data_IF_352859121770
#
_entry.id   IF_352859121770
#
_cell.length_a   1.000
_cell.length_b   1.000
_cell.length_c   1.000
_cell.angle_alpha   90.00
_cell.angle_beta   90.00
_cell.angle_gamma   90.00
#
_symmetry.space_group_name_H-M   'P 1'
#
loop_
_entity.id
_entity.type
_entity.pdbx_description
1 polymer ?
#
# COMPACT_ATOMS: atom_id res chain seq x y z
N UNK A 1 16.38 14.54 30.46
CA UNK A 1 17.12 13.71 29.59
C UNK A 1 16.49 12.73 29.21
N UNK A 2 15.49 11.70 28.91
CA UNK A 2 15.02 10.65 28.99
C UNK A 2 15.39 10.02 27.47
N UNK A 3 16.36 9.11 27.06
CA UNK A 3 16.95 8.17 26.62
C UNK A 3 15.89 6.90 26.54
N UNK A 4 14.56 6.75 26.56
CA UNK A 4 13.86 5.73 26.13
C UNK A 4 14.71 5.13 24.52
N UNK A 5 15.60 4.44 25.07
CA UNK A 5 16.03 3.41 23.69
C UNK A 5 15.65 1.71 24.36
N UNK A 6 14.23 1.52 23.64
CA UNK A 6 13.71 0.24 23.62
C UNK A 6 14.07 -0.76 22.76
N UNK A 7 14.82 -1.85 24.06
CA UNK A 7 15.50 -2.79 23.49
C UNK A 7 15.05 -3.01 22.17
N UNK A 8 15.88 -3.08 20.74
CA UNK A 8 15.80 -3.81 19.73
C UNK A 8 16.23 -5.10 19.91
N UNK A 9 17.20 -5.58 21.30
CA UNK A 9 17.81 -6.30 20.62
C UNK A 9 17.14 -8.01 21.47
N UNK A 10 15.79 -8.19 22.02
CA UNK A 10 15.39 -8.98 22.44
C UNK A 10 14.26 -10.22 21.39
N UNK A 11 14.50 -9.97 20.24
CA UNK A 11 13.23 -10.26 18.97
C UNK A 11 14.08 -10.67 17.47
N UNK A 12 14.61 -11.70 17.67
CA UNK A 12 15.31 -11.42 16.46
C UNK A 12 14.69 -11.63 14.56
N UNK A 13 13.33 -11.91 15.24
CA UNK A 13 12.48 -11.13 13.85
C UNK A 13 11.15 -10.37 14.50
N UNK A 14 11.03 -9.42 13.66
CA UNK A 14 9.68 -8.90 14.07
C UNK A 14 8.17 -9.27 13.93
N UNK A 15 8.34 -10.49 12.97
CA UNK A 15 7.05 -11.44 12.42
C UNK A 15 6.77 -12.35 13.93
N UNK A 16 7.93 -12.86 14.75
CA UNK A 16 7.85 -13.49 15.68
C UNK A 16 6.83 -12.62 17.11
N UNK A 17 7.14 -11.92 17.38
CA UNK A 17 7.01 -10.51 18.26
C UNK A 17 5.18 -10.28 17.70
N UNK A 18 4.93 -10.22 16.34
CA UNK A 18 3.87 -9.76 15.75
C UNK A 18 2.92 -10.94 16.10
N UNK A 19 3.49 -12.11 15.68
CA UNK A 19 2.79 -13.52 15.98
C UNK A 19 2.16 -14.20 17.34
N UNK A 20 2.58 -13.26 18.62
CA UNK A 20 2.89 -13.38 19.86
C UNK A 20 1.17 -12.14 20.47
N UNK A 21 1.64 -11.09 20.00
CA UNK A 21 0.91 -10.08 19.94
C UNK A 21 -0.41 -10.31 19.52
N UNK A 22 -0.26 -11.18 17.94
CA UNK A 22 -2.24 -11.58 17.82
C UNK A 22 -2.57 -12.54 18.53
N UNK A 23 -1.65 -13.53 19.09
CA UNK A 23 -2.85 -14.37 20.12
C UNK A 23 -2.52 -13.98 21.07
N UNK A 24 -2.08 -13.05 21.73
CA UNK A 24 -2.75 -12.44 22.83
C UNK A 24 -4.17 -11.59 22.51
N UNK A 25 -3.95 -10.48 21.04
CA UNK A 25 -5.37 -10.24 21.12
C UNK A 25 -6.69 -11.17 20.80
N UNK A 26 -6.64 -12.03 19.51
CA UNK A 26 -7.44 -13.68 19.96
C UNK A 26 -7.47 -13.84 21.26
N UNK A 27 -6.85 -13.91 21.99
CA UNK A 27 -7.28 -14.33 22.96
C UNK A 27 -8.01 -14.13 23.92
N UNK A 28 -7.69 -12.23 24.41
CA UNK A 28 -8.74 -11.55 24.93
C UNK A 28 -10.10 -11.33 24.21
N UNK A 29 -10.56 -11.85 22.46
CA UNK A 29 -11.09 -11.01 22.06
C UNK A 29 -10.89 -9.85 21.50
N UNK A 30 -9.80 -9.52 21.54
CA UNK A 30 -10.28 -7.48 21.17
C UNK A 30 -9.12 -7.84 20.00
N UNK A 31 -8.89 -6.77 19.11
CA UNK A 31 -8.17 -6.10 18.16
C UNK A 31 -6.84 -5.89 19.21
N UNK A 32 -5.71 -6.44 17.83
CA UNK A 32 -4.36 -6.61 18.90
C UNK A 32 -3.99 -4.61 19.48
N UNK A 33 -4.72 -3.83 18.36
CA UNK A 33 -4.66 -2.15 18.69
C UNK A 33 -5.80 -1.56 20.13
N UNK A 34 -6.46 -2.66 20.74
CA UNK A 34 -6.93 -2.31 21.99
C UNK A 34 -6.07 -2.84 23.02
N UNK A 35 -4.93 -3.44 22.63
CA UNK A 35 -3.67 -4.05 23.58
C UNK A 35 -3.03 -2.87 23.80
N UNK A 36 -2.76 -1.76 23.00
CA UNK A 36 -2.01 -0.78 22.88
C UNK A 36 -0.92 -0.49 21.78
N UNK A 37 -0.79 -1.98 21.02
CA UNK A 37 0.65 -2.32 20.02
C UNK A 37 0.16 -1.30 18.85
N UNK A 38 0.74 -0.11 18.66
CA UNK A 38 0.14 0.35 17.33
C UNK A 38 1.37 -0.22 16.04
N UNK A 39 1.57 -0.46 15.33
CA UNK A 39 2.51 -0.20 13.92
C UNK A 39 2.66 0.91 13.57
N UNK A 40 3.71 1.31 13.37
CA UNK A 40 3.56 2.69 12.51
C UNK A 40 3.81 2.38 11.54
N UNK A 41 3.31 2.99 9.76
CA UNK A 41 3.23 2.39 8.94
C UNK A 41 4.38 3.04 8.32
N UNK A 42 5.49 2.53 7.79
CA UNK A 42 6.36 2.71 6.71
C UNK A 42 6.27 3.46 5.86
N UNK A 43 5.29 3.30 4.73
CA UNK A 43 4.94 3.71 3.48
C UNK A 43 4.69 4.96 3.04
N UNK A 44 4.56 5.26 1.72
CA UNK A 44 4.02 6.63 1.47
C UNK A 44 3.32 6.42 0.28
N UNK A 45 2.30 7.53 0.55
CA UNK A 45 1.26 7.85 -0.52
C UNK A 45 1.59 9.00 -1.28
N UNK A 46 1.65 9.06 -2.90
CA UNK A 46 1.41 10.40 -3.52
C UNK A 46 0.43 10.15 -4.38
N UNK A 47 -0.40 11.28 -4.94
CA UNK A 47 -0.88 11.27 -6.17
C UNK A 47 -2.35 12.31 -5.48
N UNK A 48 -3.21 11.89 -6.02
CA UNK A 48 -4.73 12.77 -5.89
C UNK A 48 -5.70 12.29 -4.85
N UNK A 49 -4.93 12.60 -3.64
CA UNK A 49 -5.64 12.23 -2.22
C UNK A 49 -5.47 13.36 -1.20
N UNK A 50 -6.59 13.66 -0.53
CA UNK A 50 -6.92 14.00 0.57
C UNK A 50 -7.11 13.86 1.73
N UNK A 51 -6.65 13.73 2.98
CA UNK A 51 -6.62 12.98 4.45
C UNK A 51 -7.20 13.82 4.97
N UNK A 52 -8.20 13.57 6.26
CA UNK A 52 -8.19 14.51 7.20
C UNK A 52 -7.57 13.72 8.56
N UNK A 53 -6.97 14.03 9.25
CA UNK A 53 -6.73 13.34 10.74
C UNK A 53 -7.36 14.01 11.91
N UNK A 54 -7.81 12.95 12.50
CA UNK A 54 -8.48 13.30 13.78
C UNK A 54 -7.82 14.30 15.12
N UNK A 55 -6.11 14.68 14.68
CA UNK A 55 -5.55 15.24 15.51
C UNK A 55 -6.56 16.96 16.11
N UNK A 56 -6.74 16.86 17.21
CA UNK A 56 -7.13 17.85 18.15
C UNK A 56 -5.82 19.43 17.83
N UNK A 57 -4.78 19.18 17.55
CA UNK A 57 -3.36 19.74 17.50
C UNK A 57 -2.70 19.98 16.20
N UNK A 58 -2.76 19.28 14.93
CA UNK A 58 -2.19 19.41 13.82
C UNK A 58 -3.30 20.40 12.70
N UNK A 59 -2.55 21.85 12.31
CA UNK A 59 -3.36 21.93 10.94
C UNK A 59 -3.44 21.42 10.18
N UNK A 60 -4.77 21.13 9.44
CA UNK A 60 -5.25 20.27 7.96
C UNK A 60 -3.79 20.50 7.17
N UNK A 61 -3.18 19.08 7.35
CA UNK A 61 -2.17 19.41 5.55
C UNK A 61 -2.50 19.94 4.52
N UNK A 62 -2.67 20.89 3.68
CA UNK A 62 -3.06 21.67 2.60
C UNK A 62 -3.14 20.66 1.41
N UNK A 63 -4.30 20.42 0.61
CA UNK A 63 -4.23 19.47 -0.43
C UNK A 63 -3.25 19.96 -1.60
N UNK A 64 -2.31 18.93 -1.17
CA UNK A 64 -0.84 18.76 -1.48
C UNK A 64 -1.07 17.69 -2.66
N UNK A 65 -1.09 18.09 -4.31
CA UNK A 65 -1.56 17.74 -5.53
C UNK A 65 -0.32 16.61 -5.85
N UNK A 66 0.65 16.87 -5.06
CA UNK A 66 2.27 15.99 -5.73
C UNK A 66 2.77 15.99 -4.87
N UNK A 67 3.25 15.66 -3.38
CA UNK A 67 3.70 15.70 -2.45
C UNK A 67 4.05 14.51 -1.83
N UNK A 68 4.45 13.50 -1.48
CA UNK A 68 4.58 12.01 -1.13
C UNK A 68 3.86 12.44 0.88
N UNK A 69 3.61 11.86 0.73
CA UNK A 69 2.57 11.87 2.12
C UNK A 69 3.27 10.42 2.99
N UNK A 70 3.62 10.45 4.41
CA UNK A 70 3.56 9.37 4.93
C UNK A 70 2.11 8.56 5.30
N UNK A 71 2.03 7.31 5.16
CA UNK A 71 0.74 6.77 5.60
C UNK A 71 0.43 6.65 7.12
N UNK A 72 -0.46 7.62 7.10
CA UNK A 72 -1.37 7.50 8.63
C UNK A 72 -1.69 6.27 8.80
N UNK A 73 -1.75 6.35 10.27
CA UNK A 73 -2.90 4.98 10.78
C UNK A 73 -4.12 5.29 10.18
N UNK A 74 -4.65 4.50 9.92
CA UNK A 74 -6.03 4.41 9.83
C UNK A 74 -6.94 5.05 11.39
N UNK A 75 -6.68 4.65 12.38
CA UNK A 75 -7.26 4.97 13.74
C UNK A 75 -7.31 6.59 13.73
N UNK A 76 -6.32 7.37 12.85
CA UNK A 76 -6.21 8.52 13.41
C UNK A 76 -6.47 9.19 12.01
N UNK A 77 -7.09 8.67 11.45
CA UNK A 77 -8.04 9.22 10.03
C UNK A 77 -9.41 9.12 10.12
N UNK A 78 -9.74 10.90 9.87
CA UNK A 78 -11.16 10.83 10.22
C UNK A 78 -12.03 11.22 8.93
N UNK A 79 -11.22 11.36 7.57
CA UNK A 79 -11.57 11.06 6.09
C UNK A 79 -10.72 11.18 5.43
N UNK A 80 -11.10 10.41 4.06
CA UNK A 80 -10.28 10.02 2.71
C UNK A 80 -11.36 10.83 2.02
N UNK A 81 -10.73 11.58 0.92
CA UNK A 81 -11.27 12.10 -0.11
C UNK A 81 -10.15 11.76 -1.36
N UNK A 82 -11.01 11.27 -2.64
CA UNK A 82 -9.64 11.53 -3.70
C UNK A 82 -10.75 11.13 -4.89
N UNK A 83 -10.12 11.45 -6.03
CA UNK A 83 -10.90 11.60 -7.03
C UNK A 83 -10.00 10.39 -7.94
N UNK A 84 -9.22 9.24 -7.35
CA UNK A 84 -7.83 8.35 -8.39
C UNK A 84 -8.93 7.47 -8.51
N UNK A 85 -8.42 7.15 -9.98
CA UNK A 85 -9.63 5.85 -11.71
C UNK A 85 -8.56 4.80 -10.98
N UNK A 86 -7.53 4.79 -9.98
CA UNK A 86 -6.51 3.62 -10.18
C UNK A 86 -5.72 4.04 -8.82
N UNK A 87 -5.31 2.71 -8.39
CA UNK A 87 -4.12 2.64 -7.01
C UNK A 87 -2.84 1.59 -7.26
N UNK A 88 -1.63 2.16 -7.67
CA UNK A 88 -0.18 1.68 -8.31
C UNK A 88 0.20 0.95 -6.68
N UNK A 89 0.88 -0.15 -5.79
CA UNK A 89 2.09 0.07 -4.81
C UNK A 89 2.77 -0.78 -5.85
N UNK A 90 3.91 -0.18 -5.01
CA UNK A 90 5.39 -0.38 -5.26
C UNK A 90 5.94 -0.47 -4.42
N UNK A 91 6.63 -1.82 -4.82
CA UNK A 91 7.92 -2.28 -3.41
C UNK A 91 9.16 -1.55 -3.22
N UNK A 92 9.61 -0.87 -4.13
CA UNK A 92 10.42 -0.37 -3.88
C UNK A 92 10.47 1.38 -4.09
N UNK A 93 10.98 1.93 -3.02
CA UNK A 93 10.88 3.12 -2.53
C UNK A 93 11.18 4.06 -3.93
N UNK A 94 12.52 3.67 -4.21
CA UNK A 94 13.48 4.36 -5.94
C UNK A 94 12.26 4.84 -6.28
N UNK A 95 11.62 3.42 -7.20
CA UNK A 95 10.71 3.58 -8.33
C UNK A 95 9.81 4.14 -7.78
N UNK A 96 8.88 4.28 -6.61
CA UNK A 96 7.90 5.27 -6.50
C UNK A 96 8.51 6.80 -6.43
N UNK A 97 9.58 6.87 -5.96
CA UNK A 97 10.36 8.54 -6.32
C UNK A 97 10.69 8.72 -7.79
N UNK A 98 11.15 7.99 -8.51
CA UNK A 98 10.92 8.40 -10.04
C UNK A 98 9.71 8.37 -10.57
N UNK A 99 8.35 7.35 -10.20
CA UNK A 99 7.28 7.50 -10.64
C UNK A 99 6.84 9.35 -10.19
N UNK A 100 7.15 9.50 -9.05
CA UNK A 100 6.24 10.65 -8.77
C UNK A 100 7.46 12.34 -8.79
N UNK A 101 8.69 11.85 -9.48
CA UNK A 101 9.34 13.13 -10.54
C UNK A 101 8.77 12.90 -11.36
N UNK A 102 7.96 11.90 -12.46
CA UNK A 102 7.67 11.66 -13.37
C UNK A 102 6.18 12.72 -13.80
N UNK A 103 5.25 12.63 -12.26
CA UNK A 103 3.97 12.94 -11.56
C UNK A 103 3.11 12.04 -12.21
N UNK A 104 3.31 10.96 -12.52
CA UNK A 104 2.66 9.58 -13.18
C UNK A 104 1.50 9.62 -12.63
N UNK A 105 1.54 9.84 -11.11
CA UNK A 105 0.09 10.18 -10.84
C UNK A 105 -1.22 10.93 -11.10
N UNK A 106 -0.33 12.37 -11.75
CA UNK A 106 -1.46 13.11 -12.07
C UNK A 106 -2.37 13.14 -13.88
N UNK A 107 -1.44 12.20 -14.62
CA UNK A 107 -1.80 10.86 -15.51
C UNK A 107 -1.56 11.75 -16.99
N UNK A 108 -1.77 13.21 -16.74
CA UNK A 108 -1.65 14.26 -18.20
C UNK A 108 -0.85 13.64 -18.76
N UNK A 109 0.46 13.26 -18.50
CA UNK A 109 1.47 13.40 -19.55
C UNK A 109 1.05 11.68 -20.52
N UNK A 110 0.61 10.74 -19.91
CA UNK A 110 0.24 9.68 -20.08
C UNK A 110 -0.98 8.78 -20.94
N UNK A 111 -1.67 10.52 -21.20
CA UNK A 111 -3.52 10.53 -21.07
C UNK A 111 -4.12 9.10 -20.19
N UNK A 112 -4.00 9.23 -18.89
CA UNK A 112 -4.42 8.44 -17.82
C UNK A 112 -5.31 9.82 -17.37
N UNK A 113 -6.52 8.92 -16.68
CA UNK A 113 -7.13 9.60 -15.51
C UNK A 113 -6.09 9.90 -14.29
N UNK A 114 -6.19 10.87 -13.27
CA UNK A 114 -5.47 10.46 -11.97
C UNK A 114 -5.90 9.70 -10.90
N UNK A 115 -3.99 9.28 -10.85
CA UNK A 115 -4.23 7.84 -9.36
C UNK A 115 -3.45 8.08 -8.33
N UNK A 116 -3.45 6.90 -7.59
CA UNK A 116 -2.39 6.97 -6.61
C UNK A 116 -1.82 6.37 -6.47
N UNK A 117 -0.39 6.56 -5.86
CA UNK A 117 1.11 5.77 -6.09
C UNK A 117 1.26 5.39 -4.32
N UNK A 118 1.13 4.58 -3.79
CA UNK A 118 1.85 4.17 -2.68
C UNK A 118 3.07 3.05 -2.60
N UNK A 119 3.92 3.19 -1.98
CA UNK A 119 5.07 2.39 -1.61
C UNK A 119 5.28 1.50 0.02
N UNK A 120 5.25 1.12 0.27
CA UNK A 120 5.62 0.53 1.05
C UNK A 120 5.86 -1.39 1.31
N UNK A 121 6.96 -2.01 2.37
CA UNK A 121 6.55 -3.34 2.58
C UNK A 121 4.92 -4.03 3.06
N UNK A 122 4.82 -4.82 2.95
CA UNK A 122 3.11 -5.25 3.68
C UNK A 122 3.28 -5.72 5.04
N UNK A 123 3.35 -4.08 6.01
CA UNK A 123 3.51 -4.12 7.51
C UNK A 123 1.84 -4.11 7.15
N UNK A 124 1.04 -4.62 8.87
CA UNK A 124 -0.05 -4.57 9.13
C UNK A 124 -0.63 -3.45 8.93
N UNK A 125 -0.05 -1.61 9.47
CA UNK A 125 -0.91 -0.81 9.05
C UNK A 125 -0.99 -0.68 7.75
N UNK A 126 0.14 -0.81 6.65
CA UNK A 126 -0.10 -0.40 5.09
C UNK A 126 -0.87 -1.32 4.58
N UNK A 127 -1.08 -2.68 5.02
CA UNK A 127 -2.35 -3.27 4.51
C UNK A 127 -3.60 -2.96 5.07
N UNK A 128 -3.85 -1.94 6.53
CA UNK A 128 -5.12 -1.55 7.06
C UNK A 128 -5.34 -0.48 6.06
N UNK A 129 -4.65 0.61 5.89
CA UNK A 129 -4.37 1.75 4.97
C UNK A 129 -5.24 1.51 3.74
N UNK A 130 -4.33 0.84 2.98
CA UNK A 130 -4.86 0.17 1.42
C UNK A 130 -6.39 -0.65 1.50
N UNK A 131 -6.93 -1.13 2.38
CA UNK A 131 -8.08 -1.42 3.19
C UNK A 131 -8.86 -0.79 3.11
N UNK A 132 -9.00 -0.03 4.10
CA UNK A 132 -9.16 1.66 4.60
C UNK A 132 -9.63 2.09 3.46
N UNK A 133 -8.55 2.59 2.64
CA UNK A 133 -8.88 2.85 0.89
C UNK A 133 -9.76 2.14 0.25
N UNK A 134 -9.76 1.37 -0.43
CA UNK A 134 -10.67 0.03 -0.62
C UNK A 134 -12.20 0.21 -0.65
N UNK A 135 -12.20 0.69 1.19
CA UNK A 135 -13.75 0.81 1.16
C UNK A 135 -14.32 2.45 1.32
N UNK A 136 -13.37 3.29 0.84
CA UNK A 136 -13.68 4.66 0.78
C UNK A 136 -13.85 5.33 -0.36
N UNK A 137 -13.45 4.28 -1.67
CA UNK A 137 -13.68 4.39 -3.12
C UNK A 137 -14.52 3.45 -3.52
N UNK A 138 -14.54 4.08 -5.28
CA UNK A 138 -15.69 2.68 -6.16
C UNK A 138 -15.09 1.75 -6.17
N UNK A 139 -16.26 0.79 -6.19
CA UNK A 139 -15.33 -0.71 -6.02
C UNK A 139 -14.77 -1.18 -7.40
N UNK A 140 -15.06 -0.46 -8.30
CA UNK A 140 -14.64 -0.55 -9.94
C UNK A 140 -13.14 0.14 -10.12
N UNK A 141 -12.80 0.80 -8.83
CA UNK A 141 -11.48 1.00 -8.35
C UNK A 141 -9.94 -0.25 -8.99
N UNK A 142 -9.63 -0.69 -9.94
CA UNK A 142 -8.60 -0.89 -10.10
C UNK A 142 -7.75 -0.72 -8.90
N UNK A 143 -6.40 -1.98 -8.00
CA UNK A 143 -5.38 -1.82 -7.68
C UNK A 143 -4.43 -2.67 -7.87
N UNK A 144 -3.50 -2.06 -8.41
CA UNK A 144 -2.65 -2.74 -8.76
C UNK A 144 -1.08 -2.74 -8.24
N UNK A 145 0.09 -3.53 -8.19
CA UNK A 145 0.93 -3.72 -8.24
C UNK A 145 2.48 -4.23 -8.41
N UNK A 146 3.40 -3.54 -8.55
CA UNK A 146 4.51 -3.73 -9.24
C UNK A 146 5.84 -4.54 -8.38
N UNK A 147 6.21 -5.37 -8.65
CA UNK A 147 7.19 -6.06 -7.60
C UNK A 147 8.40 -6.62 -8.39
N UNK A 148 9.26 -6.79 -7.88
CA UNK A 148 10.71 -7.63 -8.67
C UNK A 148 10.15 -8.68 -8.78
N UNK A 149 10.65 -9.85 -10.23
CA UNK A 149 10.36 -10.73 -10.55
C UNK A 149 11.02 -11.82 -9.78
N UNK A 150 10.71 -11.81 -8.85
CA UNK A 150 12.10 -13.00 -7.48
C UNK A 150 11.08 -13.08 -6.78
N UNK A 151 11.44 -14.64 -6.10
CA UNK A 151 10.70 -15.09 -4.98
C UNK A 151 10.27 -14.52 -3.90
N UNK A 152 10.81 -13.28 -3.70
CA UNK A 152 10.65 -12.29 -2.73
C UNK A 152 9.95 -11.21 -3.34
N UNK A 153 9.75 -10.66 -4.53
CA UNK A 153 8.84 -10.17 -4.59
C UNK A 153 7.21 -10.93 -4.93
N UNK A 154 7.53 -12.16 -5.37
CA UNK A 154 6.05 -12.90 -5.11
C UNK A 154 5.72 -12.84 -3.78
N UNK A 155 6.27 -13.11 -2.80
CA UNK A 155 5.89 -13.07 -1.57
C UNK A 155 5.46 -11.89 -0.99
N UNK A 156 5.70 -10.65 -1.56
CA UNK A 156 5.20 -9.34 -1.11
C UNK A 156 3.77 -9.64 -1.85
N UNK A 157 4.00 -9.59 -2.70
CA UNK A 157 2.55 -9.72 -3.56
C UNK A 157 1.71 -10.50 -3.18
N UNK A 158 2.22 -12.13 -2.64
CA UNK A 158 1.13 -12.64 -1.59
C UNK A 158 0.64 -12.11 -0.62
N UNK A 159 1.69 -11.57 0.28
CA UNK A 159 0.94 -11.25 1.30
C UNK A 159 0.27 -10.19 1.71
N UNK A 160 0.49 -9.00 0.32
CA UNK A 160 -0.64 -8.25 0.03
C UNK A 160 -2.20 -9.39 -0.14
N UNK A 161 -1.84 -9.65 -1.19
CA UNK A 161 -3.63 -10.43 -1.94
C UNK A 161 -3.98 -11.39 -0.50
N UNK A 162 -3.30 -12.03 0.10
CA UNK A 162 -3.86 -13.01 0.78
C UNK A 162 -3.98 -12.51 2.36
N UNK A 163 -3.29 -11.68 3.17
CA UNK A 163 -3.23 -11.59 4.07
C UNK A 163 -2.10 -12.12 5.01
N UNK A 164 -2.63 -12.81 6.38
CA UNK A 164 -2.28 -13.40 6.96
C UNK A 164 -3.26 -15.01 6.56
N UNK A 165 -3.42 -15.18 5.73
CA UNK A 165 -4.29 -16.45 5.17
C UNK A 165 -3.71 -17.50 3.83
N UNK A 166 -4.03 -18.05 3.37
CA UNK A 166 -4.07 -18.79 2.02
C UNK A 166 -4.42 -18.33 0.89
N UNK A 167 -3.79 -19.27 -0.50
CA UNK A 167 -4.59 -18.83 -1.54
C UNK A 167 -5.72 -19.49 -1.63
N UNK A 168 -6.37 -20.24 -0.34
CA UNK A 168 -7.68 -21.19 -0.91
C UNK A 168 -8.19 -20.06 0.07
N UNK A 169 -7.91 -19.73 1.42
CA UNK A 169 -9.03 -18.95 2.39
C UNK A 169 -8.15 -18.02 2.64
N UNK A 170 -8.04 -16.63 2.16
CA UNK A 170 -8.02 -15.29 2.14
C UNK A 170 -8.10 -14.96 3.69
N UNK A 171 -7.20 -14.21 4.31
CA UNK A 171 -6.72 -13.76 5.97
C UNK A 171 -7.40 -12.47 6.32
N UNK A 172 -6.74 -12.00 7.37
CA UNK A 172 -7.36 -10.53 7.47
C UNK A 172 -6.12 -9.50 6.66
N UNK A 173 -6.76 -8.67 6.97
CA UNK A 173 -5.67 -7.84 5.73
C UNK A 173 -5.46 -7.99 4.52
N UNK A 174 -6.54 -8.58 3.84
CA UNK A 174 -6.29 -9.11 2.56
C UNK A 174 -6.95 -8.80 1.46
N UNK A 175 -6.18 -8.26 0.52
CA UNK A 175 -6.68 -7.18 -0.91
C UNK A 175 -6.79 -8.04 -2.07
N UNK A 176 -8.26 -8.80 -2.31
CA UNK A 176 -8.06 -9.68 -2.82
C UNK A 176 -8.10 -9.17 -4.53
N UNK A 177 -8.47 -7.40 -4.49
CA UNK A 177 -8.90 -7.09 -5.86
C UNK A 177 -7.82 -6.23 -6.33
N UNK A 178 -6.71 -6.79 -6.05
CA UNK A 178 -5.31 -6.34 -6.01
C UNK A 178 -4.62 -7.32 -7.75
N UNK A 179 -3.92 -6.80 -8.76
CA UNK A 179 -3.86 -7.19 -9.66
C UNK A 179 -1.98 -7.29 -9.81
N UNK A 180 -1.40 -8.09 -9.89
CA UNK A 180 0.35 -7.58 -10.21
C UNK A 180 0.35 -7.07 -11.51
N UNK A 181 1.42 -6.38 -11.83
CA UNK A 181 1.98 -5.78 -13.04
C UNK A 181 3.39 -5.99 -13.42
N UNK A 182 3.86 -6.62 -11.93
CA UNK A 182 5.31 -6.88 -12.33
C UNK A 182 5.81 -7.79 -13.43
N UNK A 183 6.80 -7.68 -13.99
CA UNK A 183 7.55 -8.64 -14.99
C UNK A 183 7.49 -10.11 -14.46
N UNK A 184 6.77 -10.75 -15.43
CA UNK A 184 6.61 -12.06 -15.01
C UNK A 184 8.03 -12.57 -15.94
N UNK A 185 8.38 -13.81 -15.72
CA UNK A 185 9.49 -14.63 -16.22
C UNK A 185 9.10 -15.29 -17.54
N UNK A 186 8.06 -15.12 -18.51
CA UNK A 186 7.38 -15.19 -19.59
C UNK A 186 7.65 -13.69 -20.36
N UNK A 187 7.34 -12.53 -19.92
CA UNK A 187 7.60 -11.40 -20.10
C UNK A 187 9.51 -10.86 -20.77
N UNK A 188 10.26 -11.80 -20.47
CA UNK A 188 11.50 -11.73 -20.79
C UNK A 188 12.04 -12.59 -22.11
N UNK A 189 11.00 -13.65 -22.12
CA UNK A 189 10.69 -14.28 -23.22
C UNK A 189 10.39 -13.67 -25.03
N UNK A 190 9.64 -12.88 -24.07
CA UNK A 190 8.71 -12.10 -25.74
C UNK A 190 8.85 -10.36 -25.84
N UNK A 191 10.24 -9.88 -26.40
CA UNK A 191 10.46 -8.65 -26.24
C UNK A 191 9.19 -7.37 -26.50
N UNK A 192 8.38 -8.42 -27.41
CA UNK A 192 6.92 -7.14 -28.09
C UNK A 192 6.25 -7.09 -26.98
N UNK A 193 6.05 -8.06 -26.23
CA UNK A 193 5.38 -7.90 -25.06
C UNK A 193 5.82 -6.62 -23.78
N UNK A 194 6.54 -6.62 -23.50
CA UNK A 194 7.40 -5.41 -22.83
C UNK A 194 7.28 -4.21 -23.42
N UNK A 195 7.45 -3.57 -24.73
CA UNK A 195 7.14 -2.96 -25.45
C UNK A 195 5.23 -2.37 -25.33
N UNK A 196 4.71 -3.45 -25.26
CA UNK A 196 2.86 -3.14 -24.90
C UNK A 196 2.74 -2.84 -23.54
N UNK A 197 3.65 -3.79 -22.39
CA UNK A 197 3.41 -2.72 -21.46
C UNK A 197 4.35 -1.29 -20.88
N UNK A 198 4.98 -0.77 -22.03
CA UNK A 198 5.66 0.39 -21.68
C UNK A 198 4.70 1.30 -21.89
N UNK A 199 3.39 1.05 -23.14
CA UNK A 199 2.55 1.94 -24.31
C UNK A 199 1.20 2.07 -22.86
N UNK A 200 1.33 1.24 -22.47
CA UNK A 200 -0.17 1.58 -21.06
C UNK A 200 -1.44 0.47 -21.86
N UNK A 201 -1.12 0.37 -23.74
CA UNK A 201 -1.74 -0.31 -23.80
C UNK A 201 -3.23 -1.35 -23.38
N UNK A 202 -2.92 -2.19 -22.32
CA UNK A 202 -3.50 -3.16 -21.26
C UNK A 202 -4.10 -2.21 -20.57
N UNK A 203 -4.14 -1.14 -19.69
CA UNK A 203 -5.13 -0.59 -19.46
C UNK A 203 -6.85 -0.16 -19.86
N UNK A 204 -7.40 -0.85 -18.89
CA UNK A 204 -9.10 -0.86 -19.43
C UNK A 204 -9.38 0.81 -19.71
N UNK A 205 -10.15 0.90 -20.75
CA UNK A 205 -10.55 2.42 -21.50
C UNK A 205 -10.73 3.55 -21.01
N UNK A 206 -11.28 2.62 -19.80
CA UNK A 206 -12.04 3.28 -18.67
C UNK A 206 -11.30 4.35 -17.95
N UNK A 207 -9.85 3.72 -17.83
CA UNK A 207 -8.80 4.32 -16.68
C UNK A 207 -7.84 5.44 -18.07
N UNK A 208 -8.20 5.35 -19.24
CA UNK A 208 -7.75 6.39 -20.70
C UNK A 208 -8.28 8.28 -20.55
#
# INVERSE_FOLDING_TARGET
MHSSQSDVTLFKRQSASDAHIDALADAFGVEREALGFRAGAKGLIAGSIQMRLRCHHKAPSPASDVSAQLLPSVYDLESIKTDAAWVLIVEKEAVFQLLRQCSFANGYTHGLRPGLIVTGYPDQATRQFLLHLASHIPKSTPFFIITDGDPHGIDIYRTYLYGDGTLHKPGRLALQMLQWLGLRSHDFADTKKAQQMLALDWLPNDLK
#
